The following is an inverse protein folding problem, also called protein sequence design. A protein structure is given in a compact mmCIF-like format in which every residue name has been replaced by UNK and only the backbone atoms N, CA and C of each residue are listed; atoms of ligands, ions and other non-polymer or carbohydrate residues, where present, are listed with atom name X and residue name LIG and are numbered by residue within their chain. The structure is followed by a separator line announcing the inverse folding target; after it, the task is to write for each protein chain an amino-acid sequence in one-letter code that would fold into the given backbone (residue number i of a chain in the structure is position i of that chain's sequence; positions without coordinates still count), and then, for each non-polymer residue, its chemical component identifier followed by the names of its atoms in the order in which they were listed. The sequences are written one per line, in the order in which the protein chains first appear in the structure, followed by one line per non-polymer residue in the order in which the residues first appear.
data_IF_914432145974
#
_entry.id   IF_914432145974
#
_cell.length_a   1.000
_cell.length_b   1.000
_cell.length_c   1.000
_cell.angle_alpha   90.00
_cell.angle_beta   90.00
_cell.angle_gamma   90.00
#
_symmetry.space_group_name_H-M   'P 1'
#
loop_
_entity.id
_entity.type
_entity.pdbx_description
1 polymer ?
#
# COMPACT_ATOMS: atom_id res chain seq x y z
N UNK A 1 13.15 9.32 -2.91
CA UNK A 1 12.19 8.15 -3.09
C UNK A 1 12.34 7.81 -4.45
N UNK A 2 12.21 6.40 -4.71
CA UNK A 2 11.91 5.97 -6.01
C UNK A 2 10.34 6.41 -6.45
N UNK A 3 10.28 6.25 -7.68
CA UNK A 3 8.68 6.96 -8.13
C UNK A 3 8.03 5.52 -8.42
N UNK A 4 6.34 6.19 -8.18
CA UNK A 4 6.10 4.61 -8.61
C UNK A 4 6.24 3.88 -10.36
N UNK A 5 6.41 4.30 -10.70
CA UNK A 5 7.37 3.88 -12.10
C UNK A 5 8.61 3.26 -11.79
N UNK A 6 9.03 3.25 -11.63
CA UNK A 6 10.16 2.63 -11.23
C UNK A 6 10.11 1.69 -10.32
N UNK A 7 9.50 1.56 -9.25
CA UNK A 7 8.52 0.26 -8.52
C UNK A 7 7.98 -0.66 -9.02
N UNK A 8 7.34 -0.17 -10.24
CA UNK A 8 6.77 -1.05 -11.13
C UNK A 8 7.82 -1.97 -12.43
N UNK A 9 9.26 -0.62 -12.80
CA UNK A 9 9.69 -1.43 -13.82
C UNK A 9 10.38 -2.07 -12.90
N UNK A 10 11.04 -2.47 -11.03
CA UNK A 10 11.89 -3.24 -10.62
C UNK A 10 10.77 -4.71 -10.37
N UNK A 11 9.35 -4.24 -9.94
CA UNK A 11 8.79 -5.56 -9.76
C UNK A 11 8.69 -6.43 -11.23
N UNK A 12 8.70 -5.75 -12.64
CA UNK A 12 8.44 -6.49 -13.59
C UNK A 12 9.84 -7.21 -14.39
N UNK A 13 10.98 -6.73 -13.58
CA UNK A 13 12.12 -7.42 -13.30
C UNK A 13 12.51 -8.39 -12.73
N UNK A 14 12.13 -8.30 -11.58
CA UNK A 14 12.48 -9.27 -10.32
C UNK A 14 11.08 -10.41 -9.89
N UNK A 15 10.24 -9.80 -10.28
CA UNK A 15 8.73 -10.44 -10.55
C UNK A 15 8.62 -10.38 -8.35
N UNK A 16 8.72 -9.94 -7.68
CA UNK A 16 8.93 -10.40 -6.62
C UNK A 16 8.78 -8.83 -5.68
N UNK A 17 7.71 -8.94 -5.00
CA UNK A 17 7.37 -8.10 -4.24
C UNK A 17 8.25 -7.73 -3.08
N UNK A 18 8.47 -8.48 -2.14
CA UNK A 18 9.91 -8.88 -1.49
C UNK A 18 10.91 -8.25 -1.81
N UNK A 19 11.65 -8.24 -2.78
CA UNK A 19 12.70 -7.95 -3.25
C UNK A 19 12.46 -6.74 -4.01
N UNK A 20 11.64 -5.87 -4.50
CA UNK A 20 10.91 -4.50 -4.61
C UNK A 20 11.59 -4.25 -3.49
N UNK A 21 10.31 -4.43 -2.20
CA UNK A 21 10.77 -4.35 -0.93
C UNK A 21 11.96 -3.67 -0.06
N UNK A 22 12.90 -4.67 -0.38
CA UNK A 22 14.52 -4.63 -0.04
C UNK A 22 15.28 -3.17 -0.47
N UNK A 23 14.79 -3.90 -1.70
CA UNK A 23 15.52 -2.90 -2.73
C UNK A 23 15.21 -1.23 -2.49
N UNK A 24 13.66 -0.72 -2.14
CA UNK A 24 13.86 0.79 -1.68
C UNK A 24 13.76 0.82 -0.27
N UNK A 25 14.02 -0.18 0.22
CA UNK A 25 13.49 -0.43 1.75
C UNK A 25 11.75 0.57 2.39
N UNK A 26 10.98 -0.26 1.44
CA UNK A 26 9.63 0.10 1.14
C UNK A 26 8.80 -1.28 1.71
N UNK A 27 7.85 -1.00 2.59
CA UNK A 27 7.22 -2.09 3.20
C UNK A 27 6.66 -2.88 2.10
N UNK A 28 6.93 -4.08 2.03
CA UNK A 28 5.98 -4.94 0.97
C UNK A 28 4.36 -4.63 0.61
N UNK A 29 3.69 -4.21 1.51
CA UNK A 29 2.07 -4.01 1.58
C UNK A 29 2.06 -2.68 1.06
N UNK A 30 2.86 -1.56 0.83
CA UNK A 30 3.26 -0.30 0.21
C UNK A 30 3.50 -0.60 -1.00
N UNK A 31 4.06 -1.06 -1.41
CA UNK A 31 4.63 -1.90 -2.81
C UNK A 31 3.37 -2.72 -3.35
N UNK A 32 2.64 -3.46 -2.63
CA UNK A 32 1.61 -4.44 -3.17
C UNK A 32 0.45 -3.42 -3.67
N UNK A 33 0.08 -2.38 -2.70
CA UNK A 33 -0.93 -1.40 -3.24
C UNK A 33 -0.55 -0.72 -4.21
N UNK A 34 0.65 -0.16 -4.69
CA UNK A 34 1.07 0.60 -5.54
C UNK A 34 1.25 -0.36 -6.87
N UNK A 35 1.42 -1.77 -7.06
CA UNK A 35 0.76 -2.49 -7.80
C UNK A 35 -0.60 -3.01 -8.12
N UNK A 36 -1.36 -3.22 -7.31
CA UNK A 36 -2.77 -2.75 -7.63
C UNK A 36 -2.90 -1.80 -8.48
N UNK A 37 -2.58 -0.40 -8.06
CA UNK A 37 -3.45 0.48 -8.59
C UNK A 37 -2.84 0.73 -9.97
N UNK A 38 -1.46 0.37 -10.17
CA UNK A 38 -0.95 0.33 -11.57
C UNK A 38 -1.15 -0.79 -11.96
N UNK A 39 -2.08 -1.86 -11.99
CA UNK A 39 -3.27 -3.24 -12.31
C UNK A 39 -1.59 -3.87 -12.96
N UNK A 40 -0.68 -4.14 -12.20
CA UNK A 40 0.66 -4.59 -12.80
C UNK A 40 0.27 -5.68 -11.36
N UNK A 41 0.05 -5.67 -10.70
CA UNK A 41 -0.41 -6.07 -9.63
C UNK A 41 -1.96 -7.09 -9.42
N UNK A 42 -2.57 -8.28 -9.56
CA UNK A 42 -4.04 -8.35 -9.19
C UNK A 42 -4.05 -10.27 -8.57
N UNK A 43 -4.77 -10.30 -7.16
CA UNK A 43 -5.22 -11.07 -6.90
C UNK A 43 -6.83 -11.31 -6.94
N UNK A 44 -7.55 -12.85 -7.15
CA UNK A 44 -8.59 -12.71 -7.03
C UNK A 44 -9.62 -11.73 -5.99
N UNK A 45 -9.03 -11.80 -5.02
CA UNK A 45 -9.47 -10.91 -3.97
C UNK A 45 -9.52 -9.98 -3.93
N UNK A 46 -8.35 -9.39 -4.50
CA UNK A 46 -8.52 -7.99 -5.27
C UNK A 46 -8.72 -7.35 -6.28
N UNK A 47 -8.87 -8.31 -7.32
CA UNK A 47 -10.22 -7.71 -8.28
C UNK A 47 -11.40 -7.69 -7.86
N UNK A 48 -11.70 -8.73 -6.90
CA UNK A 48 -13.35 -8.60 -6.67
C UNK A 48 -13.64 -7.10 -5.62
N UNK A 49 -12.56 -6.63 -4.93
CA UNK A 49 -12.46 -5.55 -4.01
C UNK A 49 -12.78 -4.64 -4.90
N UNK A 50 -11.35 -4.29 -5.65
CA UNK A 50 -11.39 -2.83 -6.90
C UNK A 50 -13.18 -3.05 -7.70
N UNK A 51 -13.23 -3.96 -8.03
CA UNK A 51 -14.60 -3.64 -8.86
C UNK A 51 -15.78 -3.41 -8.02
N UNK A 52 -16.16 -4.03 -6.64
CA UNK A 52 -16.99 -3.61 -5.78
C UNK A 52 -16.73 -1.62 -5.59
N UNK A 53 -15.52 -1.56 -5.49
CA UNK A 53 -15.31 -0.20 -4.91
C UNK A 53 -15.30 0.87 -6.15
N UNK A 54 -15.42 0.07 -7.39
CA UNK A 54 -15.59 1.03 -8.88
C UNK A 54 -16.98 1.33 -8.66
N UNK A 55 -17.78 0.28 -8.60
CA UNK A 55 -19.75 0.40 -8.04
C UNK A 55 -19.72 1.33 -7.24
N UNK A 56 -19.12 1.87 -6.16
CA UNK A 56 -18.99 2.90 -5.34
C UNK A 56 -19.37 2.55 -4.29
N UNK A 57 -19.41 0.98 -4.17
CA UNK A 57 -19.67 0.42 -2.61
C UNK A 57 -17.93 1.14 -1.76
N UNK A 58 -19.12 0.69 -0.73
CA UNK A 58 -18.02 1.47 0.73
C UNK A 58 -17.30 0.22 1.53
N UNK A 59 -15.96 0.21 1.79
CA UNK A 59 -15.00 -0.32 2.17
C UNK A 59 -15.74 -0.78 3.55
N UNK A 60 -16.50 -0.38 4.12
CA UNK A 60 -17.59 -1.59 5.70
C UNK A 60 -18.43 -2.13 4.42
N UNK A 61 -18.96 -2.09 3.48
CA UNK A 61 -19.71 -2.89 3.17
C UNK A 61 -19.26 -4.16 2.29
N UNK A 62 -17.82 -3.98 1.83
CA UNK A 62 -16.69 -5.11 1.46
C UNK A 62 -16.58 -5.76 2.25
N UNK A 63 -15.99 -5.15 3.53
CA UNK A 63 -15.63 -5.86 4.66
C UNK A 63 -17.27 -6.41 5.38
N UNK A 64 -17.93 -6.35 5.52
CA UNK A 64 -19.02 -6.97 6.30
C UNK A 64 -19.84 -8.30 5.27
N UNK A 65 -19.81 -7.93 3.76
CA UNK A 65 -19.90 -9.14 3.04
C UNK A 65 -18.55 -9.95 3.08
N UNK A 66 -17.38 -9.52 2.91
CA UNK A 66 -16.67 -10.68 2.93
C UNK A 66 -16.30 -11.04 4.31
N UNK A 67 -17.04 -10.56 5.11
CA UNK A 67 -16.74 -11.63 6.95
C UNK A 67 -15.12 -11.00 7.47
N UNK A 68 -15.17 -9.64 6.75
CA UNK A 68 -13.10 -9.43 6.83
C UNK A 68 -13.56 -8.27 7.73
N UNK A 69 -12.08 -7.62 8.66
CA UNK A 69 -12.50 -6.51 9.00
C UNK A 69 -11.86 -5.19 8.19
N UNK A 70 -12.91 -4.43 7.89
CA UNK A 70 -12.12 -3.13 7.38
C UNK A 70 -10.41 -2.80 6.84
N UNK A 71 -9.77 -2.69 7.72
CA UNK A 71 -8.63 -2.99 7.62
C UNK A 71 -7.84 -4.00 6.40
N UNK A 72 -8.38 -5.20 6.82
CA UNK A 72 -8.17 -6.41 5.72
C UNK A 72 -8.71 -6.34 4.84
N UNK A 73 -9.85 -5.73 4.59
CA UNK A 73 -10.28 -4.71 3.04
C UNK A 73 -9.68 -3.55 2.27
N UNK A 74 -9.13 -2.73 2.99
CA UNK A 74 -8.25 -1.65 3.06
C UNK A 74 -6.84 -1.96 2.51
N UNK A 75 -6.41 -3.00 2.73
CA UNK A 75 -5.01 -3.59 2.21
C UNK A 75 -5.16 -4.42 1.15
N UNK A 76 -6.36 -4.74 -0.11
CA UNK A 76 -6.32 -4.82 -0.65
C UNK A 76 -7.05 -4.11 -2.00
N UNK A 77 -7.77 -2.78 -1.05
CA UNK A 77 -8.10 -1.84 -2.06
C UNK A 77 -6.64 -0.63 -2.69
N UNK A 78 -7.01 -0.36 -3.26
CA UNK A 78 -6.01 0.92 -4.37
C UNK A 78 -5.45 2.07 -3.09
N UNK A 79 -4.21 2.13 -3.20
CA UNK A 79 -3.48 3.23 -3.42
C UNK A 79 -4.34 4.64 -2.72
N UNK A 80 -5.40 5.25 -2.45
CA UNK A 80 -5.82 5.87 -2.69
C UNK A 80 -5.20 7.35 -1.43
N UNK A 81 -3.90 6.72 -0.96
CA UNK A 81 -3.05 7.78 0.19
C UNK A 81 -1.91 8.89 -0.12
N UNK A 82 -2.05 10.09 -0.82
CA UNK A 82 -1.37 10.94 -1.07
C UNK A 82 0.07 10.90 -0.13
N UNK A 83 1.08 10.93 -0.57
CA UNK A 83 1.90 11.01 0.18
C UNK A 83 2.85 10.64 1.39
N UNK A 84 1.97 9.03 1.36
CA UNK A 84 3.00 8.31 2.85
C UNK A 84 3.78 7.27 2.02
N UNK A 85 4.40 7.50 1.04
CA UNK A 85 5.14 6.47 0.22
C UNK A 85 5.93 7.30 -0.51
N UNK A 86 5.11 8.52 -1.52
CA UNK A 86 5.83 8.88 -2.60
C UNK A 86 5.44 10.47 -2.45
N UNK A 87 5.88 11.23 -1.39
CA UNK A 87 5.36 12.61 -1.11
C UNK A 87 6.00 13.29 0.10
N UNK A 88 5.43 14.50 0.43
CA UNK A 88 5.46 14.87 1.85
C UNK A 88 5.07 14.04 3.00
N UNK A 89 6.06 14.27 3.89
CA UNK A 89 5.34 12.86 5.56
C UNK A 89 4.56 14.45 6.11
N UNK A 90 3.36 14.20 6.28
CA UNK A 90 2.40 15.03 7.53
C UNK A 90 3.27 15.12 8.55
N UNK A 91 3.03 16.42 9.03
CA UNK A 91 3.82 16.85 10.74
C UNK A 91 3.26 15.37 11.57
N UNK A 92 2.21 14.99 11.65
CA UNK A 92 2.38 13.54 12.43
C UNK A 92 3.42 12.84 12.39
N UNK A 93 3.66 12.44 10.96
CA UNK A 93 4.57 11.30 10.83
C UNK A 93 5.94 11.84 10.88
N UNK A 94 6.19 13.33 11.26
CA UNK A 94 7.27 13.78 11.43
C UNK A 94 7.67 13.37 13.18
N UNK A 95 6.35 13.76 13.65
CA UNK A 95 6.67 13.57 15.20
C UNK A 95 6.71 12.58 15.54
N UNK A 96 5.93 11.01 15.17
CA UNK A 96 6.20 10.06 15.61
C UNK A 96 7.71 9.20 15.48
N UNK A 97 8.08 9.61 14.07
CA UNK A 97 9.86 9.43 13.62
C UNK A 97 10.72 9.77 14.87
N UNK A 98 10.18 11.46 15.15
CA UNK A 98 11.21 12.09 16.10
C UNK A 98 11.07 11.53 17.89
N UNK A 99 9.56 10.91 17.71
CA UNK A 99 9.72 10.13 18.97
C UNK A 99 9.98 9.11 19.01
N UNK A 100 9.88 8.31 18.16
CA UNK A 100 11.15 6.43 17.77
C UNK A 100 12.52 6.95 17.71
N UNK A 101 13.24 7.82 17.24
CA UNK A 101 14.43 7.90 17.12
C UNK A 101 14.85 8.53 18.79
N UNK A 102 13.92 8.94 19.48
CA UNK A 102 14.64 9.30 21.05
C UNK A 102 14.42 8.32 21.66
N UNK A 103 13.63 7.23 21.70
CA UNK A 103 13.83 6.14 22.59
C UNK A 103 14.44 5.01 22.44
N UNK A 104 15.74 4.66 20.92
CA UNK A 104 16.46 4.56 20.68
C UNK A 104 17.74 4.73 21.45
N UNK A 105 18.25 5.78 22.08
CA UNK A 105 19.20 6.43 22.63
C UNK A 105 19.51 5.51 23.80
N UNK A 106 18.33 4.86 24.71
CA UNK A 106 18.41 4.72 25.93
C UNK A 106 18.64 3.07 26.16
#
# INVERSE_FOLDING_TARGET
MPSEEDIIASYRQTQSIRVTARQYNISAQSIRRILIQAGEYSTPTSSYISGRLDRGESIAQIAKDLGRSPNAVQSYAPYNRGAYCVGEKSENALKIKKYREKGKTN
#
